data_IF_077578571400
#
_entry.id   IF_077578571400
#
_cell.length_a   1.000
_cell.length_b   1.000
_cell.length_c   1.000
_cell.angle_alpha   90.00
_cell.angle_beta   90.00
_cell.angle_gamma   90.00
#
_symmetry.space_group_name_H-M   'P 1'
#
loop_
_entity.id
_entity.type
_entity.pdbx_description
1 polymer ?
#
# COMPACT_ATOMS: atom_id res chain seq x y z
N UNK A 1 29.72 8.48 -27.47
CA UNK A 1 28.75 9.39 -26.91
C UNK A 1 28.54 8.94 -25.13
N UNK A 2 28.97 9.38 -24.82
CA UNK A 2 28.93 9.03 -23.28
C UNK A 2 27.29 9.25 -22.60
N UNK A 3 26.64 8.17 -22.71
CA UNK A 3 25.34 8.78 -22.05
C UNK A 3 25.57 8.09 -20.74
N UNK A 4 25.44 9.62 -19.81
CA UNK A 4 25.59 9.11 -17.96
C UNK A 4 24.81 8.24 -17.83
N UNK A 5 24.96 7.15 -16.69
CA UNK A 5 24.47 5.97 -16.43
C UNK A 5 23.18 6.76 -15.39
N UNK A 6 21.95 6.35 -15.21
CA UNK A 6 20.77 6.68 -13.99
C UNK A 6 21.40 5.93 -12.84
N UNK A 7 23.09 6.20 -12.42
CA UNK A 7 23.41 6.43 -10.96
C UNK A 7 23.57 7.74 -10.67
N UNK A 8 23.13 9.01 -11.64
CA UNK A 8 23.49 10.19 -11.41
C UNK A 8 22.36 11.22 -10.72
N UNK A 9 21.26 10.27 -10.67
CA UNK A 9 20.03 11.62 -9.80
C UNK A 9 19.84 10.76 -8.30
N UNK A 10 20.26 11.25 -7.32
CA UNK A 10 20.48 10.45 -6.55
C UNK A 10 19.65 11.25 -5.40
N UNK A 11 18.25 10.92 -5.71
CA UNK A 11 17.26 11.54 -4.84
C UNK A 11 16.86 10.20 -4.50
N UNK A 12 17.23 9.73 -3.63
CA UNK A 12 16.44 8.34 -2.80
C UNK A 12 15.53 8.96 -1.92
N UNK A 13 14.72 9.08 -2.18
CA UNK A 13 12.90 9.76 -1.74
C UNK A 13 13.14 9.32 -0.19
N UNK A 14 13.20 10.08 1.06
CA UNK A 14 13.95 9.07 2.02
C UNK A 14 12.22 8.68 2.33
N UNK A 15 11.18 9.59 2.26
CA UNK A 15 9.91 9.28 3.01
C UNK A 15 8.62 9.38 1.96
N UNK A 16 8.30 8.35 2.00
CA UNK A 16 6.63 7.51 1.40
C UNK A 16 6.10 7.67 2.30
N UNK A 17 4.61 8.21 1.62
CA UNK A 17 3.01 8.23 2.57
C UNK A 17 2.29 7.81 1.56
N UNK A 18 1.10 7.03 2.01
CA UNK A 18 0.12 7.03 1.11
C UNK A 18 -1.10 8.17 1.19
N UNK A 19 -1.40 8.34 -0.22
CA UNK A 19 -2.32 9.30 -0.62
C UNK A 19 -3.43 8.59 -0.65
N UNK A 20 -4.23 8.21 0.35
CA UNK A 20 -5.83 7.72 0.23
C UNK A 20 -6.98 8.83 -0.27
N UNK A 21 -7.20 8.43 -1.43
CA UNK A 21 -8.41 8.95 -2.19
C UNK A 21 -9.52 8.52 -2.15
N UNK A 22 -10.72 8.90 -1.12
CA UNK A 22 -12.27 7.82 -1.28
C UNK A 22 -12.85 8.15 -2.37
N UNK A 23 -13.06 6.87 -3.16
CA UNK A 23 -13.72 6.09 -4.51
C UNK A 23 -15.30 7.16 -4.82
N UNK A 24 -16.16 6.92 -3.99
CA UNK A 24 -17.51 7.54 -3.45
C UNK A 24 -17.39 9.11 -3.97
N UNK A 25 -16.37 10.17 -3.40
CA UNK A 25 -16.11 11.06 -3.63
C UNK A 25 -14.77 11.65 -3.47
N UNK A 26 -13.62 11.96 -5.15
CA UNK A 26 -12.90 11.89 -5.31
C UNK A 26 -12.04 13.28 -4.46
N UNK A 27 -13.27 14.19 -3.93
CA UNK A 27 -12.36 16.01 -3.65
C UNK A 27 -11.99 14.94 -1.89
N UNK A 28 -12.43 14.00 -1.69
CA UNK A 28 -12.05 13.72 -0.60
C UNK A 28 -11.02 12.49 -0.46
N UNK A 29 -9.44 13.62 0.09
CA UNK A 29 -8.58 12.73 0.57
C UNK A 29 -7.67 13.05 1.51
N UNK A 30 -6.66 12.00 2.13
CA UNK A 30 -6.19 12.01 3.54
C UNK A 30 -4.39 11.69 2.89
N UNK A 31 -3.19 11.82 4.11
CA UNK A 31 -2.37 11.49 3.76
C UNK A 31 -2.03 10.48 5.35
N UNK A 32 -1.71 9.69 5.01
CA UNK A 32 -0.63 8.73 6.20
C UNK A 32 -0.12 7.21 6.04
N UNK A 33 1.04 7.32 7.04
CA UNK A 33 2.02 6.47 7.09
C UNK A 33 1.48 5.19 6.71
N UNK A 34 0.44 4.54 6.83
CA UNK A 34 0.16 3.31 7.12
C UNK A 34 -1.83 3.35 6.54
N UNK A 35 -1.96 2.35 5.69
CA UNK A 35 -3.32 1.66 5.75
C UNK A 35 -3.96 1.43 6.11
N UNK A 36 -5.50 1.60 6.99
CA UNK A 36 -6.20 0.69 7.80
C UNK A 36 -7.00 -0.49 6.67
N UNK A 37 -6.94 -1.25 6.50
CA UNK A 37 -7.54 -2.51 5.53
C UNK A 37 -8.67 -3.49 6.37
N UNK A 38 -9.72 -4.10 5.94
CA UNK A 38 -10.26 -5.13 6.15
C UNK A 38 -9.49 -5.97 5.18
N UNK A 39 -9.55 -7.71 6.12
CA UNK A 39 -8.86 -8.67 6.09
C UNK A 39 -9.97 -9.63 5.13
N UNK A 40 -9.80 -10.51 4.78
CA UNK A 40 -10.49 -11.86 3.86
C UNK A 40 -10.99 -12.07 5.32
N UNK A 41 -10.75 -12.08 6.27
CA UNK A 41 -11.58 -12.64 7.53
C UNK A 41 -12.55 -11.37 8.23
N UNK A 42 -12.50 -10.20 7.30
CA UNK A 42 -12.94 -9.28 8.25
C UNK A 42 -12.28 -8.40 9.64
N UNK A 43 -11.07 -9.10 9.73
CA UNK A 43 -10.23 -8.50 11.17
C UNK A 43 -9.47 -6.90 10.39
N UNK A 44 -9.62 -6.15 10.92
CA UNK A 44 -8.62 -4.50 10.79
C UNK A 44 -7.30 -5.13 11.29
N UNK A 45 -6.57 -4.62 9.86
CA UNK A 45 -5.05 -4.12 10.00
C UNK A 45 -4.59 -3.12 9.67
N UNK A 46 -3.59 -2.48 10.13
CA UNK A 46 -2.67 -1.49 9.15
C UNK A 46 -1.67 -2.04 8.66
N UNK A 47 -0.86 -1.71 7.35
CA UNK A 47 0.14 -1.78 6.53
C UNK A 47 1.15 -0.30 6.58
N UNK A 48 2.57 -0.60 6.83
CA UNK A 48 3.02 0.36 6.81
C UNK A 48 3.99 0.20 5.86
N UNK A 49 4.67 0.33 4.77
CA UNK A 49 5.33 0.55 3.51
C UNK A 49 6.80 0.75 4.34
N UNK A 50 7.65 -0.25 4.30
CA UNK A 50 8.94 -0.52 4.49
C UNK A 50 9.94 -0.63 3.81
N UNK A 51 11.23 -1.00 4.04
CA UNK A 51 12.38 -1.43 3.25
C UNK A 51 12.54 -0.66 1.77
N UNK A 52 12.22 0.76 1.65
CA UNK A 52 12.62 1.25 0.60
C UNK A 52 10.99 1.05 -0.55
N UNK A 53 9.86 0.43 -0.31
CA UNK A 53 9.16 -0.11 -1.33
C UNK A 53 8.95 -1.23 -1.23
N UNK A 54 9.28 -2.24 -0.21
CA UNK A 54 9.53 -3.96 -0.88
C UNK A 54 8.97 -4.42 0.05
N UNK A 55 8.30 -4.52 1.45
CA UNK A 55 7.84 -4.76 2.10
C UNK A 55 6.92 -4.20 3.05
N UNK A 56 5.73 -4.44 3.62
CA UNK A 56 4.98 -4.31 4.70
C UNK A 56 5.19 -4.45 6.26
N UNK A 57 5.00 -3.39 7.15
CA UNK A 57 5.14 -3.39 8.49
C UNK A 57 3.30 -3.70 8.72
N UNK A 58 3.17 -4.87 9.12
CA UNK A 58 1.43 -5.15 9.71
C UNK A 58 1.70 -5.50 11.32
N UNK A 59 0.40 -4.51 11.57
CA UNK A 59 -0.19 -4.70 12.86
C UNK A 59 -1.65 -4.77 13.12
N UNK A 60 -2.23 -5.24 14.68
CA UNK A 60 -3.37 -5.04 14.54
C UNK A 60 -3.37 -3.74 15.72
N UNK A 61 -4.77 -3.71 15.57
CA UNK A 61 -5.10 -2.10 16.66
C UNK A 61 -4.19 -0.88 16.74
N UNK A 62 -4.26 -0.39 18.11
CA UNK A 62 -3.48 0.25 18.21
C UNK A 62 -2.17 -0.18 18.62
N UNK A 63 -1.38 -1.17 18.85
CA UNK A 63 -0.03 -1.61 19.40
C UNK A 63 0.99 -1.86 18.40
N UNK A 64 1.26 -0.76 17.86
CA UNK A 64 2.35 -1.32 16.28
C UNK A 64 4.01 -2.14 17.36
N UNK A 65 4.00 -2.03 18.13
CA UNK A 65 5.32 -2.81 18.62
C UNK A 65 5.00 -4.46 18.59
N UNK A 66 3.70 -5.26 18.69
CA UNK A 66 3.82 -6.85 18.42
C UNK A 66 3.23 -6.64 16.93
N UNK A 67 3.40 -5.62 15.87
CA UNK A 67 3.58 -6.04 14.37
C UNK A 67 4.70 -7.13 13.54
N UNK A 68 4.98 -7.04 12.51
CA UNK A 68 5.56 -7.77 11.98
C UNK A 68 6.00 -7.52 10.46
N UNK A 69 7.18 -8.14 10.38
CA UNK A 69 7.19 -7.37 8.62
C UNK A 69 6.29 -8.79 7.56
N UNK A 70 6.07 -8.57 6.68
CA UNK A 70 5.75 -8.94 5.35
C UNK A 70 5.69 -8.60 4.59
N UNK A 71 5.48 -9.62 3.01
CA UNK A 71 5.58 -8.56 1.77
C UNK A 71 4.12 -8.84 0.73
N UNK A 72 2.53 -9.66 2.14
CA UNK A 72 1.73 -9.39 1.34
C UNK A 72 0.57 -8.97 2.27
N UNK A 73 -0.35 -8.64 1.66
CA UNK A 73 -1.85 -8.25 2.33
C UNK A 73 -2.37 -8.94 1.17
N UNK A 74 -3.54 -9.59 2.30
CA UNK A 74 -4.47 -9.95 1.81
C UNK A 74 -5.83 -9.26 2.43
N UNK A 75 -6.76 -8.93 1.17
CA UNK A 75 -7.26 -7.64 1.64
C UNK A 75 -9.03 -7.72 1.08
N UNK A 76 -10.23 -7.21 1.28
CA UNK A 76 -11.31 -7.48 1.18
C UNK A 76 -11.72 -6.04 0.02
N UNK A 77 -12.22 -6.01 -1.10
CA UNK A 77 -12.90 -4.78 -1.33
C UNK A 77 -14.49 -5.35 -1.89
N UNK A 78 -15.13 -4.49 -2.40
CA UNK A 78 -16.56 -4.95 -3.04
C UNK A 78 -16.74 -6.37 -2.85
N UNK A 79 -16.73 -6.92 -2.04
CA UNK A 79 -16.91 -8.16 -1.21
C UNK A 79 -15.94 -9.41 -1.85
N UNK A 80 -15.02 -8.59 -2.76
CA UNK A 80 -14.06 -9.74 -3.30
C UNK A 80 -12.93 -9.90 -2.45
N UNK A 81 -12.20 -11.24 -2.46
CA UNK A 81 -10.78 -11.48 -1.66
C UNK A 81 -9.83 -11.38 -2.80
N UNK A 82 -9.28 -10.18 -2.37
CA UNK A 82 -8.10 -9.95 -2.84
C UNK A 82 -6.64 -10.05 -1.94
N UNK A 83 -5.30 -10.57 -2.78
CA UNK A 83 -3.82 -10.66 -2.07
C UNK A 83 -3.30 -9.68 -3.21
N UNK A 84 -2.51 -8.77 -2.53
CA UNK A 84 -1.09 -8.24 -3.34
C UNK A 84 0.82 -8.47 -2.93
N UNK A 85 1.62 -8.45 -3.58
CA UNK A 85 2.16 -8.31 -3.19
C UNK A 85 3.36 -6.94 -3.32
N UNK A 86 4.51 -6.73 -2.49
CA UNK A 86 4.95 -5.57 -3.27
C UNK A 86 6.26 -5.45 -3.11
N UNK A 87 7.15 -4.50 -4.27
CA UNK A 87 8.82 -4.69 -4.63
C UNK A 87 8.37 -3.29 -5.84
N UNK A 88 9.82 -2.57 -5.12
CA UNK A 88 9.76 -0.97 -5.67
C UNK A 88 8.46 -0.11 -5.56
N UNK A 89 7.75 -0.17 -4.78
CA UNK A 89 6.57 0.73 -4.63
C UNK A 89 5.74 0.01 -5.86
N UNK A 90 5.49 -0.66 -6.32
CA UNK A 90 4.67 -0.83 -7.33
C UNK A 90 3.86 -2.84 -6.72
N UNK A 91 2.63 -2.36 -6.38
CA UNK A 91 1.71 -3.60 -5.75
C UNK A 91 1.58 -4.37 -7.78
N UNK A 92 1.71 -6.39 -6.90
CA UNK A 92 1.51 -7.12 -7.32
C UNK A 92 -0.11 -7.41 -7.42
N UNK A 93 -1.70 -7.37 -8.27
CA UNK A 93 -2.80 -7.63 -7.31
C UNK A 93 -3.33 -8.91 -7.93
N UNK A 94 -3.40 -9.79 -7.32
CA UNK A 94 -4.61 -11.43 -7.71
C UNK A 94 -5.48 -11.63 -7.21
N UNK A 95 -6.71 -12.11 -7.78
CA UNK A 95 -7.70 -12.50 -6.92
C UNK A 95 -7.38 -13.77 -6.29
N UNK A 96 -7.79 -13.68 -5.13
CA UNK A 96 -7.76 -15.06 -4.03
C UNK A 96 -6.68 -15.47 -4.07
N UNK A 97 -5.53 -15.09 -4.11
CA UNK A 97 -3.69 -15.33 -4.05
C UNK A 97 -3.59 -15.96 -5.49
N UNK A 98 -4.37 -16.12 -6.76
CA UNK A 98 -3.99 -16.66 -8.15
C UNK A 98 -3.04 -15.79 -9.00
N UNK A 99 -2.09 -16.52 -8.23
CA UNK A 99 -0.90 -15.29 -8.77
C UNK A 99 -0.68 -15.57 -10.70
N UNK A 100 -1.65 -16.47 -11.28
CA UNK A 100 -1.38 -16.72 -12.86
C UNK A 100 -2.48 -15.95 -13.12
N UNK A 101 -2.95 -15.23 -12.64
CA UNK A 101 -4.23 -14.43 -12.83
C UNK A 101 -4.02 -12.87 -12.55
N UNK A 102 -2.33 -12.14 -12.35
CA UNK A 102 -2.65 -10.77 -11.53
C UNK A 102 -2.16 -9.72 -12.50
N UNK A 103 -1.96 -8.84 -11.63
CA UNK A 103 -1.40 -7.49 -12.88
C UNK A 103 -1.09 -6.70 -11.67
N UNK A 104 0.13 -5.96 -12.63
CA UNK A 104 1.02 -4.90 -11.80
C UNK A 104 0.26 -3.57 -11.39
N UNK A 105 -0.02 -2.53 -10.17
CA UNK A 105 -0.49 -1.42 -10.45
C UNK A 105 0.42 -0.26 -9.10
N UNK A 106 -0.16 1.00 -9.40
CA UNK A 106 0.67 1.58 -8.65
C UNK A 106 -0.43 2.43 -7.13
N UNK A 107 -1.42 1.41 -7.31
CA UNK A 107 -2.16 1.88 -6.52
C UNK A 107 -2.81 0.97 -5.38
N UNK A 108 -3.68 0.67 -4.55
CA UNK A 108 -4.19 -0.14 -4.13
C UNK A 108 -5.67 0.41 -3.44
N UNK A 109 -6.64 -0.48 -3.83
CA UNK A 109 -7.99 -0.33 -3.56
C UNK A 109 -8.15 -1.10 -1.99
N UNK A 110 -8.76 -0.32 -0.79
CA UNK A 110 -9.09 -1.25 0.14
C UNK A 110 -9.93 -0.67 1.30
N UNK A 111 -11.27 -1.58 1.63
CA UNK A 111 -11.80 -1.13 2.17
C UNK A 111 -11.62 -1.21 3.84
N UNK A 112 -11.78 0.76 4.42
CA UNK A 112 -11.53 1.05 5.92
C UNK A 112 -12.33 0.66 6.38
N UNK A 113 -11.77 1.40 7.92
CA UNK A 113 -12.98 0.59 9.25
C UNK A 113 -14.39 1.48 9.27
N UNK A 114 -14.42 2.63 8.29
CA UNK A 114 -15.58 3.32 8.25
C UNK A 114 -16.52 2.84 7.44
N UNK A 115 -16.47 1.83 6.87
CA UNK A 115 -16.88 0.74 5.62
C UNK A 115 -16.81 1.63 3.77
N UNK A 116 -15.80 2.18 3.78
CA UNK A 116 -15.64 2.93 2.60
C UNK A 116 -14.47 2.48 1.96
N UNK A 117 -14.51 2.13 0.66
CA UNK A 117 -13.33 1.87 -0.21
C UNK A 117 -12.48 3.70 -0.58
N UNK A 118 -11.54 3.47 0.01
CA UNK A 118 -10.03 4.34 -0.78
C UNK A 118 -9.34 3.58 -1.81
N UNK A 119 -8.73 4.36 -2.63
CA UNK A 119 -7.65 4.05 -3.25
C UNK A 119 -6.59 4.36 -2.78
N UNK A 120 -5.34 4.18 -2.24
CA UNK A 120 -4.07 4.34 -1.64
C UNK A 120 -2.70 4.38 -2.76
N UNK A 121 -2.51 5.47 -3.05
CA UNK A 121 -1.06 6.07 -3.99
C UNK A 121 -0.15 6.59 -3.20
N UNK A 122 0.89 6.15 -3.64
CA UNK A 122 2.66 6.51 -2.88
C UNK A 122 2.95 8.09 -3.24
N UNK A 123 3.13 9.04 -2.47
CA UNK A 123 3.34 10.53 -2.71
C UNK A 123 4.71 10.64 -1.69
N UNK A 124 5.65 11.44 -2.63
CA UNK A 124 7.01 11.57 -1.87
C UNK A 124 6.46 13.01 -1.09
N UNK A 125 7.28 13.26 0.32
CA UNK A 125 7.57 14.38 0.92
C UNK A 125 8.43 14.71 1.76
N UNK A 126 8.48 15.80 1.30
CA UNK A 126 9.86 16.88 2.21
C UNK A 126 9.83 17.17 3.32
N UNK A 127 10.17 16.98 4.32
CA UNK A 127 10.28 17.44 5.41
C UNK A 127 10.85 18.37 5.51
N UNK A 128 10.33 19.68 5.92
CA UNK A 128 10.87 21.35 6.28
C UNK A 128 12.04 21.13 6.58
#
# INVERSE_FOLDING_TARGET
>A
MNIFSKQQLSVKYSNYMFVNTLLANPAVKTVSKFILYKTWNGQLWNAEVIDDGNAFFHWQGSDKSNGHRDTVINYVVNGQKWQTTISDYVFFHCVEGDQDNGHCDTVIDYLCSNDCVYQASFAEYFSE
#
